data_IF_775442242324
#
_entry.id   IF_775442242324
#
_cell.length_a   1.000
_cell.length_b   1.000
_cell.length_c   1.000
_cell.angle_alpha   90.00
_cell.angle_beta   90.00
_cell.angle_gamma   90.00
#
_symmetry.space_group_name_H-M   'P 1'
#
loop_
_entity.id
_entity.type
_entity.pdbx_description
1 polymer ?
#
# COMPACT_ATOMS: atom_id res chain seq x y z
N UNK A 1 -7.31 -2.23 -22.34
CA UNK A 1 -7.12 -0.48 -21.59
C UNK A 1 -5.95 -0.38 -20.51
N UNK A 2 -5.10 0.05 -21.21
CA UNK A 2 -3.96 0.02 -19.60
C UNK A 2 -5.02 0.94 -18.55
N UNK A 3 -4.03 0.08 -17.23
CA UNK A 3 -5.17 0.90 -16.26
C UNK A 3 -4.06 1.76 -15.31
N UNK A 4 -4.42 2.49 -14.51
CA UNK A 4 -3.74 3.51 -13.42
C UNK A 4 -4.01 3.34 -12.12
N UNK A 5 -3.92 3.33 -11.25
CA UNK A 5 -3.13 3.21 -9.42
C UNK A 5 -2.84 4.68 -9.01
N UNK A 6 -3.47 4.98 -8.33
CA UNK A 6 -2.63 6.61 -7.40
C UNK A 6 -3.27 5.94 -6.14
N UNK A 7 -1.92 6.50 -5.33
CA UNK A 7 -1.82 6.58 -4.09
C UNK A 7 -2.30 7.57 -3.33
N UNK A 8 -2.51 7.48 -1.82
CA UNK A 8 -3.60 8.52 -1.22
C UNK A 8 -3.11 10.15 -0.99
N UNK A 9 -1.70 10.37 -1.49
CA UNK A 9 -1.50 11.50 -1.30
C UNK A 9 -1.72 12.28 -2.76
N UNK A 10 -1.10 11.13 -4.23
CA UNK A 10 -1.60 11.52 -5.66
C UNK A 10 -3.07 11.88 -5.29
N UNK A 11 -3.97 11.39 -4.75
CA UNK A 11 -5.94 11.75 -4.75
C UNK A 11 -5.68 12.92 -4.05
N UNK A 12 -5.01 13.64 -2.89
CA UNK A 12 -5.29 14.37 -2.34
C UNK A 12 -4.36 15.58 -2.99
N UNK A 13 -3.59 15.52 -3.70
CA UNK A 13 -3.03 16.67 -4.78
C UNK A 13 -3.70 16.98 -5.57
N UNK A 14 -4.13 16.12 -6.41
CA UNK A 14 -5.26 15.86 -7.61
C UNK A 14 -6.02 16.80 -7.60
N UNK A 15 -6.64 17.12 -6.36
CA UNK A 15 -7.71 17.88 -5.68
C UNK A 15 -7.58 19.23 -4.53
N UNK A 16 -6.30 19.23 -4.56
CA UNK A 16 -5.77 20.47 -3.52
C UNK A 16 -6.32 21.48 -3.45
N UNK A 17 -6.61 22.38 -4.60
CA UNK A 17 -7.41 23.44 -4.43
C UNK A 17 -9.25 23.21 -4.72
N UNK A 18 -9.64 21.94 -5.12
CA UNK A 18 -10.96 21.91 -5.26
C UNK A 18 -11.66 21.83 -3.82
N UNK A 19 -13.04 22.44 -3.82
CA UNK A 19 -14.53 21.75 -3.57
C UNK A 19 -15.08 20.79 -3.51
N UNK A 20 -15.69 19.99 -2.58
CA UNK A 20 -16.13 18.45 -2.49
C UNK A 20 -17.23 18.91 -3.68
N UNK A 21 -18.02 20.09 -4.28
CA UNK A 21 -19.01 20.24 -5.51
C UNK A 21 -18.15 20.33 -6.75
N UNK A 22 -17.12 20.97 -7.03
CA UNK A 22 -16.06 20.95 -8.24
C UNK A 22 -15.66 19.92 -8.61
N UNK A 23 -15.62 18.40 -7.35
CA UNK A 23 -14.85 17.26 -8.09
C UNK A 23 -15.46 16.59 -9.32
N UNK A 24 -17.55 17.00 -9.38
CA UNK A 24 -17.53 16.00 -10.31
C UNK A 24 -17.41 16.51 -12.09
N UNK A 25 -17.55 17.58 -11.99
CA UNK A 25 -17.13 18.62 -13.44
C UNK A 25 -15.25 18.27 -13.61
N UNK A 26 -14.30 18.70 -12.51
CA UNK A 26 -13.14 17.39 -12.55
C UNK A 26 -12.42 16.49 -12.80
N UNK A 27 -13.30 15.79 -12.07
CA UNK A 27 -13.19 14.32 -12.22
C UNK A 27 -13.74 13.74 -13.98
N UNK A 28 -14.51 14.21 -14.38
CA UNK A 28 -14.87 13.71 -15.39
C UNK A 28 -13.63 14.51 -16.57
N UNK A 29 -13.53 15.72 -16.36
CA UNK A 29 -12.84 15.91 -17.50
C UNK A 29 -11.25 14.74 -17.10
N UNK A 30 -10.69 14.65 -16.22
CA UNK A 30 -9.58 13.87 -16.03
C UNK A 30 -9.82 12.21 -16.77
N UNK A 31 -11.01 12.05 -16.34
CA UNK A 31 -11.82 10.41 -16.80
C UNK A 31 -11.74 10.58 -18.52
N UNK A 32 -12.17 11.77 -18.89
CA UNK A 32 -12.31 11.99 -20.59
C UNK A 32 -10.86 12.10 -21.33
N UNK A 33 -9.99 12.40 -20.09
CA UNK A 33 -8.54 12.51 -20.91
C UNK A 33 -7.86 10.99 -20.36
N UNK A 34 -8.16 10.62 -19.64
CA UNK A 34 -7.60 8.89 -19.37
C UNK A 34 -8.25 8.10 -20.70
N UNK A 35 -9.74 8.21 -21.00
CA UNK A 35 -10.12 7.59 -22.04
C UNK A 35 -9.79 7.95 -23.51
N UNK A 36 -9.46 8.84 -23.39
CA UNK A 36 -8.48 9.33 -24.96
C UNK A 36 -7.41 8.78 -25.04
N UNK A 37 -6.45 8.51 -24.16
CA UNK A 37 -5.56 7.53 -23.79
C UNK A 37 -5.28 6.38 -23.72
N UNK A 38 -6.32 5.66 -23.74
CA UNK A 38 -6.74 4.11 -23.51
C UNK A 38 -6.42 3.68 -22.04
N UNK A 39 -6.58 4.66 -20.95
CA UNK A 39 -6.36 4.48 -19.95
C UNK A 39 -7.75 4.56 -18.96
N UNK A 40 -7.49 3.49 -17.74
CA UNK A 40 -8.62 2.94 -16.91
C UNK A 40 -8.41 3.19 -15.79
N UNK A 41 -8.67 3.83 -14.61
CA UNK A 41 -8.40 4.01 -13.40
C UNK A 41 -9.17 3.17 -12.60
N UNK A 42 -7.88 2.47 -11.48
CA UNK A 42 -8.58 1.52 -10.09
C UNK A 42 -8.05 1.67 -9.13
N UNK A 43 -9.18 0.94 -8.16
CA UNK A 43 -8.84 1.24 -6.76
C UNK A 43 -8.07 0.77 -5.86
N UNK A 44 -6.97 1.39 -5.31
CA UNK A 44 -6.40 0.79 -4.56
C UNK A 44 -6.96 0.09 -3.28
N UNK A 45 -7.40 -0.57 -2.47
CA UNK A 45 -7.57 -0.80 -1.07
C UNK A 45 -6.81 -0.59 0.10
N UNK A 46 -5.64 -0.47 -0.12
CA UNK A 46 -4.98 0.17 1.07
C UNK A 46 -5.28 1.75 0.88
N UNK A 47 -5.21 2.77 0.12
CA UNK A 47 -6.33 3.92 -0.19
C UNK A 47 -7.51 4.27 0.02
N UNK A 48 -8.07 3.39 0.09
CA UNK A 48 -9.54 3.00 0.48
C UNK A 48 -9.32 3.51 2.43
N UNK A 49 -8.48 2.03 2.42
CA UNK A 49 -8.62 2.12 4.10
C UNK A 49 -7.59 3.34 4.62
N UNK A 50 -6.66 3.98 3.92
CA UNK A 50 -6.01 5.00 4.92
C UNK A 50 -6.82 6.00 4.51
N UNK A 51 -7.58 6.64 3.64
CA UNK A 51 -8.83 7.41 3.22
C UNK A 51 -9.90 7.39 4.57
N UNK A 52 -10.34 5.89 5.03
CA UNK A 52 -11.34 5.67 5.65
C UNK A 52 -10.63 6.28 7.48
N UNK A 53 -9.70 5.71 7.56
CA UNK A 53 -9.22 5.55 8.50
C UNK A 53 -8.82 7.52 9.33
N UNK A 54 -8.79 7.99 8.18
CA UNK A 54 -8.77 9.24 8.29
C UNK A 54 -9.97 10.42 8.45
N UNK A 55 -11.02 9.76 8.35
CA UNK A 55 -11.99 10.15 8.48
C UNK A 55 -12.65 9.73 9.30
N UNK A 56 -12.50 8.54 10.03
CA UNK A 56 -13.20 8.32 11.45
C UNK A 56 -12.21 9.41 12.83
N UNK A 57 -12.04 10.25 12.38
CA UNK A 57 -11.50 11.39 12.90
C UNK A 57 -12.48 12.31 13.26
N UNK A 58 -12.15 13.49 13.61
CA UNK A 58 -13.44 14.67 14.30
C UNK A 58 -13.43 15.39 12.84
N UNK A 59 -14.84 14.94 12.56
CA UNK A 59 -15.70 16.30 11.91
C UNK A 59 -14.54 17.84 12.16
N UNK A 60 -14.28 18.52 10.77
CA UNK A 60 -13.98 19.53 10.61
C UNK A 60 -12.38 19.71 10.76
N UNK A 61 -11.50 18.74 10.58
CA UNK A 61 -9.88 19.00 10.66
C UNK A 61 -9.72 18.92 9.20
N UNK A 62 -8.75 19.93 8.98
CA UNK A 62 -8.37 19.49 7.44
C UNK A 62 -8.23 18.67 7.02
N UNK A 63 -7.41 17.57 7.41
CA UNK A 63 -7.15 16.15 7.23
C UNK A 63 -8.37 15.08 7.39
N UNK A 64 -9.32 15.72 7.68
CA UNK A 64 -10.73 14.96 7.89
C UNK A 64 -10.89 15.76 5.86
N UNK A 65 -11.37 16.99 6.01
CA UNK A 65 -11.91 17.48 4.85
C UNK A 65 -10.83 16.94 3.45
N UNK A 66 -9.68 16.86 3.81
CA UNK A 66 -9.15 16.46 2.68
C UNK A 66 -9.07 15.06 1.96
N UNK A 67 -9.35 13.87 3.08
CA UNK A 67 -9.68 12.81 2.95
C UNK A 67 -10.64 12.44 2.24
N UNK A 68 -12.24 13.09 2.90
CA UNK A 68 -12.95 13.28 2.17
C UNK A 68 -13.58 13.74 1.22
N UNK A 69 -12.66 14.93 0.46
CA UNK A 69 -12.52 15.18 -0.79
C UNK A 69 -11.93 13.85 -2.07
N UNK A 70 -10.88 13.33 -1.18
CA UNK A 70 -10.40 12.32 -1.92
C UNK A 70 -10.81 11.00 -2.20
N UNK A 71 -12.06 10.64 -1.09
CA UNK A 71 -12.71 9.78 -1.10
C UNK A 71 -14.21 10.17 -2.30
N UNK A 72 -13.93 11.17 -2.39
CA UNK A 72 -14.94 11.73 -3.14
C UNK A 72 -14.58 11.19 -4.85
N UNK A 73 -13.44 12.49 -4.94
CA UNK A 73 -12.31 12.09 -6.49
C UNK A 73 -11.95 10.73 -6.58
N UNK A 74 -11.68 9.54 -5.73
CA UNK A 74 -11.51 8.52 -6.22
C UNK A 74 -12.69 7.30 -6.41
N UNK A 75 -13.95 7.70 -5.59
CA UNK A 75 -14.74 7.21 -6.28
C UNK A 75 -15.39 7.73 -7.82
N UNK A 76 -15.72 8.78 -7.89
CA UNK A 76 -15.88 9.41 -9.42
C UNK A 76 -14.83 8.53 -10.37
N UNK A 77 -13.58 8.97 -10.09
CA UNK A 77 -12.78 8.01 -10.96
C UNK A 77 -12.55 7.12 -11.19
N UNK A 78 -13.13 5.78 -10.35
CA UNK A 78 -12.97 4.81 -10.40
C UNK A 78 -14.08 3.51 -10.70
N UNK A 79 -15.20 4.25 -10.24
CA UNK A 79 -16.78 3.83 -10.25
C UNK A 79 -17.54 3.78 -12.07
N UNK A 80 -17.90 3.04 -12.18
CA UNK A 80 -18.72 3.01 -13.44
C UNK A 80 -20.20 1.98 -13.39
N UNK A 81 -21.32 2.48 -13.60
CA UNK A 81 -22.41 2.07 -13.62
C UNK A 81 -22.72 1.77 -12.68
N UNK A 82 -22.36 1.81 -11.05
CA UNK A 82 -22.47 0.96 -9.77
C UNK A 82 -21.34 -0.21 -9.94
N UNK A 83 -20.25 -0.23 -10.53
CA UNK A 83 -19.33 -1.41 -10.92
C UNK A 83 -18.21 -0.60 -10.27
N UNK A 84 -17.42 -1.31 -9.12
CA UNK A 84 -16.10 -0.75 -8.79
C UNK A 84 -15.02 -1.36 -9.51
N UNK A 85 -13.80 -0.64 -10.34
CA UNK A 85 -12.68 -1.48 -10.38
C UNK A 85 -11.60 -1.42 -9.05
N UNK A 86 -12.15 -2.03 -8.58
CA UNK A 86 -10.84 -2.16 -6.98
C UNK A 86 -10.03 -3.40 -7.28
N UNK A 87 -8.90 -3.24 -7.20
CA UNK A 87 -7.58 -3.91 -7.43
C UNK A 87 -7.97 -5.13 -5.86
N UNK A 88 -7.56 -6.42 -6.44
CA UNK A 88 -6.92 -7.66 -5.20
C UNK A 88 -6.36 -7.13 -3.72
N UNK A 89 -6.77 -7.18 -2.38
CA UNK A 89 -5.34 -6.49 -1.58
C UNK A 89 -4.13 -7.39 -1.90
N UNK A 90 -3.55 -6.68 -1.39
CA UNK A 90 -1.99 -7.38 -1.73
C UNK A 90 -1.73 -8.31 -1.15
N UNK A 91 -2.36 -9.14 0.21
CA UNK A 91 -2.46 -10.27 0.78
C UNK A 91 -2.91 -11.39 -0.31
N UNK A 92 -4.33 -11.35 -0.86
CA UNK A 92 -5.33 -11.56 -2.27
C UNK A 92 -4.77 -12.16 -3.38
N UNK A 93 -3.87 -10.97 -3.55
CA UNK A 93 -3.06 -10.97 -4.89
C UNK A 93 -1.76 -12.13 -4.49
N UNK A 94 -1.09 -11.89 -3.37
CA UNK A 94 0.09 -12.94 -3.72
C UNK A 94 -0.12 -14.26 -2.70
N UNK A 95 -1.84 -14.66 -1.88
CA UNK A 95 -1.84 -15.85 -1.63
C UNK A 95 -2.13 -16.55 -2.94
N UNK A 96 -3.11 -15.78 -3.88
CA UNK A 96 -3.80 -16.52 -5.28
C UNK A 96 -2.26 -16.96 -6.04
N UNK A 97 -1.57 -16.15 -5.92
CA UNK A 97 -0.21 -15.59 -6.91
C UNK A 97 0.57 -17.25 -6.87
N UNK A 98 0.70 -17.37 -5.24
CA UNK A 98 2.10 -18.37 -4.98
C UNK A 98 1.50 -19.29 -4.61
N UNK A 99 0.19 -19.56 -4.08
CA UNK A 99 -0.37 -20.78 -3.17
C UNK A 99 -1.88 -21.26 -4.54
N UNK A 100 -2.87 -20.33 -5.27
CA UNK A 100 -3.60 -20.62 -6.03
C UNK A 100 -4.57 -20.51 -5.20
N UNK A 101 -4.58 -19.80 -3.85
CA UNK A 101 -6.32 -19.77 -2.39
C UNK A 101 -6.52 -18.49 -3.30
N UNK A 102 -7.76 -18.24 -2.56
CA UNK A 102 -8.66 -17.71 -2.65
C UNK A 102 -9.88 -17.40 -1.45
N UNK A 103 -10.31 -16.22 -0.98
CA UNK A 103 -11.03 -15.91 0.08
C UNK A 103 -12.28 -15.24 -0.55
N UNK A 104 -13.53 -16.01 -0.28
CA UNK A 104 -14.76 -14.97 -0.09
C UNK A 104 -15.35 -14.22 0.71
N UNK A 105 -14.88 -14.42 1.91
CA UNK A 105 -14.60 -13.32 2.49
C UNK A 105 -14.33 -12.24 2.71
N UNK A 106 -12.40 -12.32 2.40
CA UNK A 106 -11.77 -10.64 1.88
C UNK A 106 -12.74 -10.47 0.57
N UNK A 107 -13.22 -10.81 -0.24
CA UNK A 107 -14.08 -10.20 -1.10
C UNK A 107 -15.12 -9.53 -0.53
N UNK A 108 -16.08 -10.37 0.25
CA UNK A 108 -17.00 -8.97 0.86
C UNK A 108 -16.73 -8.22 1.83
N UNK A 109 -15.18 -8.32 2.29
CA UNK A 109 -14.78 -7.25 3.33
C UNK A 109 -14.49 -5.96 2.05
N UNK A 110 -14.17 -6.46 0.70
CA UNK A 110 -13.58 -4.98 0.04
C UNK A 110 -15.18 -4.83 -0.79
N UNK A 111 -16.03 -5.26 -1.18
CA UNK A 111 -17.16 -5.13 -1.34
C UNK A 111 -17.69 -4.28 -0.12
N UNK A 112 -17.70 -4.30 0.94
CA UNK A 112 -18.40 -3.21 1.86
C UNK A 112 -17.78 -2.23 2.22
N UNK A 113 -16.47 -1.75 2.31
CA UNK A 113 -15.38 -0.91 1.82
C UNK A 113 -15.94 0.16 0.17
N UNK A 114 -16.88 -0.64 -0.44
CA UNK A 114 -16.87 0.16 -1.36
C UNK A 114 -18.30 0.53 -1.25
N UNK A 115 -19.25 0.07 -0.25
CA UNK A 115 -20.34 0.30 -0.09
C UNK A 115 -19.95 1.77 0.98
N UNK A 116 -18.93 1.86 1.93
CA UNK A 116 -18.86 2.94 2.73
C UNK A 116 -18.37 4.39 1.80
N UNK A 117 -17.09 3.92 0.96
CA UNK A 117 -17.18 5.08 -0.25
C UNK A 117 -18.02 5.21 -0.76
N UNK A 118 -18.54 4.88 -1.30
CA UNK A 118 -20.32 4.80 -1.88
C UNK A 118 -20.58 6.47 -1.11
N UNK A 119 -20.92 5.77 0.27
CA UNK A 119 -21.81 6.02 1.17
C UNK A 119 -21.34 8.15 1.38
N UNK A 120 -19.91 7.86 1.71
CA UNK A 120 -19.12 9.14 2.11
C UNK A 120 -18.97 10.46 0.73
N UNK A 121 -18.81 9.27 -0.51
CA UNK A 121 -18.92 10.17 -1.92
C UNK A 121 -20.47 11.11 -2.40
N UNK A 122 -21.00 10.33 -2.28
CA UNK A 122 -22.43 10.97 -2.93
C UNK A 122 -23.45 11.52 -1.59
N UNK A 123 -23.23 11.38 -0.18
CA UNK A 123 -23.84 12.17 0.48
C UNK A 123 -22.89 12.33 2.26
N UNK A 124 -22.27 12.82 2.54
CA UNK A 124 -21.46 12.72 3.39
C UNK A 124 -22.40 13.45 4.69
N UNK A 125 -23.33 13.01 5.20
CA UNK A 125 -24.08 13.67 6.27
C UNK A 125 -23.42 13.43 7.67
N UNK A 126 -23.84 14.14 8.46
CA UNK A 126 -23.91 13.36 10.06
C UNK A 126 -24.61 11.84 10.35
N UNK A 127 -25.48 11.98 10.03
CA UNK A 127 -26.50 10.60 9.86
C UNK A 127 -25.59 9.58 8.90
N UNK A 128 -25.01 9.87 8.02
CA UNK A 128 -24.24 8.70 7.43
C UNK A 128 -22.62 8.49 8.22
N UNK A 129 -22.11 9.49 8.64
CA UNK A 129 -21.25 9.19 9.57
C UNK A 129 -21.69 8.09 11.05
N UNK A 130 -22.76 8.80 11.62
CA UNK A 130 -22.89 7.77 12.86
C UNK A 130 -23.07 6.64 12.41
N UNK A 131 -24.19 6.22 11.39
CA UNK A 131 -24.40 5.04 10.90
C UNK A 131 -23.26 4.41 10.69
N UNK A 132 -22.25 4.93 10.01
CA UNK A 132 -20.92 4.35 9.93
C UNK A 132 -19.55 3.79 11.06
N UNK A 133 -19.83 4.82 12.03
CA UNK A 133 -19.01 5.60 13.06
C UNK A 133 -18.13 4.16 13.13
N UNK A 134 -18.95 2.61 13.93
CA UNK A 134 -18.02 1.61 14.27
C UNK A 134 -17.51 0.63 13.14
N UNK A 135 -17.92 1.11 11.59
CA UNK A 135 -16.99 0.24 10.82
C UNK A 135 -15.54 1.00 10.08
N UNK A 136 -15.92 2.36 10.58
CA UNK A 136 -14.96 3.64 10.70
C UNK A 136 -13.66 3.63 11.52
N UNK A 137 -14.16 3.29 12.48
CA UNK A 137 -13.59 3.02 13.86
C UNK A 137 -12.66 1.90 13.99
N UNK A 138 -13.20 0.66 13.61
CA UNK A 138 -12.83 -0.44 13.65
C UNK A 138 -11.51 -0.27 12.31
N UNK A 139 -11.71 0.42 11.25
CA UNK A 139 -10.63 0.37 10.27
C UNK A 139 -9.73 1.14 10.75
N UNK A 140 -10.10 2.73 11.19
CA UNK A 140 -8.91 2.87 11.64
C UNK A 140 -7.88 2.23 13.03
N UNK A 141 -8.75 1.65 13.95
CA UNK A 141 -7.90 0.78 15.22
C UNK A 141 -7.15 -0.31 13.72
N UNK A 142 -7.30 -0.96 12.80
CA UNK A 142 -6.76 -1.78 12.36
C UNK A 142 -5.82 -1.28 11.46
N UNK A 143 -5.15 -0.23 10.88
CA UNK A 143 -4.48 1.05 10.34
C UNK A 143 -3.82 1.02 11.38
N UNK A 144 -3.54 1.50 12.51
CA UNK A 144 -3.15 1.74 14.03
C UNK A 144 -2.29 0.39 14.38
N UNK A 145 -3.32 -0.82 14.56
CA UNK A 145 -2.38 -1.95 14.35
C UNK A 145 -1.53 -2.65 13.49
N UNK A 146 -2.09 -2.41 12.49
CA UNK A 146 -1.09 -2.81 11.44
C UNK A 146 0.35 -1.66 11.46
N UNK A 147 0.45 -0.74 11.71
CA UNK A 147 1.43 0.40 11.69
C UNK A 147 1.89 -0.24 12.72
N UNK A 148 1.53 -0.39 14.08
CA UNK A 148 2.07 -0.65 15.20
C UNK A 148 3.33 -2.13 15.02
N UNK A 149 2.37 -3.26 14.29
CA UNK A 149 3.39 -4.38 13.89
C UNK A 149 4.18 -4.31 13.38
N UNK A 150 3.75 -3.26 11.97
CA UNK A 150 5.59 -2.99 11.28
C UNK A 150 6.49 -2.57 12.34
N UNK A 151 6.35 -1.31 13.03
CA UNK A 151 7.31 -0.93 13.65
C UNK A 151 8.07 -1.94 14.56
N UNK A 152 6.94 -2.65 15.16
CA UNK A 152 7.81 -3.73 16.40
C UNK A 152 8.43 -4.79 15.42
N UNK A 153 8.31 -5.49 14.47
CA UNK A 153 8.87 -6.33 13.86
C UNK A 153 10.64 -5.59 13.23
N UNK A 154 10.69 -4.71 13.28
CA UNK A 154 11.95 -3.91 12.79
C UNK A 154 12.50 -3.71 14.16
N UNK A 155 12.03 -3.57 15.18
CA UNK A 155 12.72 -3.43 16.40
C UNK A 155 13.01 -4.78 16.76
N UNK A 156 12.21 -5.44 16.81
CA UNK A 156 12.22 -7.31 17.53
C UNK A 156 13.61 -7.51 16.45
N UNK A 157 13.84 -7.47 14.68
CA UNK A 157 14.67 -7.94 14.26
C UNK A 157 16.12 -7.24 14.75
N UNK A 158 16.06 -5.93 14.95
CA UNK A 158 17.30 -5.06 14.90
C UNK A 158 18.12 -5.88 16.37
N UNK A 159 16.91 -6.08 17.64
CA UNK A 159 17.69 -6.99 18.25
C UNK A 159 18.13 -7.58 18.64
N UNK A 160 17.94 -8.61 17.61
CA UNK A 160 18.79 -10.01 17.37
C UNK A 160 19.86 -9.42 17.16
N UNK A 161 20.08 -8.40 16.28
CA UNK A 161 21.61 -8.04 15.89
C UNK A 161 22.28 -7.30 16.73
N UNK A 162 21.53 -6.46 17.59
CA UNK A 162 22.18 -5.63 18.32
C UNK A 162 21.26 -5.78 20.02
N UNK A 163 21.57 -6.47 20.87
CA UNK A 163 20.49 -7.05 21.84
C UNK A 163 20.74 -5.81 23.07
N UNK A 164 21.72 -5.21 23.31
CA UNK A 164 21.95 -4.21 24.25
C UNK A 164 21.79 -2.95 23.61
N UNK A 165 21.03 -2.72 22.26
CA UNK A 165 20.66 -1.47 21.25
C UNK A 165 19.43 -0.99 22.48
N UNK A 166 20.04 0.42 22.88
CA UNK A 166 18.55 1.27 23.82
C UNK A 166 17.99 2.21 22.84
N UNK A 167 16.36 2.00 22.62
CA UNK A 167 15.65 2.51 21.56
C UNK A 167 16.15 2.17 20.34
N UNK A 168 16.26 2.83 19.50
CA UNK A 168 16.37 2.78 17.82
C UNK A 168 18.08 2.76 17.77
N UNK A 169 18.77 2.96 18.38
CA UNK A 169 20.32 3.32 18.41
C UNK A 169 21.07 2.16 17.83
N UNK A 170 20.67 1.40 16.88
CA UNK A 170 21.63 0.28 16.14
C UNK A 170 23.30 0.88 16.15
N UNK A 171 24.15 -0.17 17.15
CA UNK A 171 25.48 0.06 16.99
C UNK A 171 26.00 1.37 17.23
N UNK A 172 25.35 2.35 18.64
CA UNK A 172 25.92 3.23 18.52
C UNK A 172 27.22 3.99 18.49
N UNK A 173 27.86 3.12 19.02
CA UNK A 173 29.42 3.66 19.13
C UNK A 173 30.23 2.52 18.12
N UNK A 174 29.39 1.41 17.24
CA UNK A 174 30.52 0.73 17.00
C UNK A 174 30.19 0.55 15.26
N UNK A 175 30.73 1.76 14.71
CA UNK A 175 30.47 1.69 12.88
C UNK A 175 30.92 0.12 12.18
N UNK A 176 31.82 -0.69 12.63
CA UNK A 176 32.48 -1.70 11.72
C UNK A 176 31.18 -2.82 11.98
N UNK A 177 30.70 -3.09 12.87
CA UNK A 177 29.48 -3.91 13.39
C UNK A 177 28.09 -3.06 12.38
N UNK A 178 27.77 -1.65 12.39
CA UNK A 178 27.44 -1.59 11.70
C UNK A 178 27.40 -1.38 10.24
N UNK A 179 27.82 -1.61 9.58
CA UNK A 179 28.58 -1.89 8.27
C UNK A 179 28.51 -3.15 8.04
N UNK A 180 28.84 -4.09 8.72
CA UNK A 180 28.45 -5.36 8.39
C UNK A 180 27.07 -5.56 8.58
N UNK A 181 26.21 -5.20 9.63
CA UNK A 181 24.62 -5.11 9.62
C UNK A 181 24.44 -4.78 8.29
N UNK A 182 24.60 -3.50 7.53
CA UNK A 182 24.24 -2.65 6.13
C UNK A 182 24.60 -3.62 5.09
N UNK A 183 25.63 -4.54 4.92
CA UNK A 183 26.04 -4.87 4.31
C UNK A 183 24.98 -7.04 3.87
N UNK A 184 24.48 -6.99 5.23
CA UNK A 184 23.97 -8.30 5.42
C UNK A 184 22.04 -8.09 5.06
N UNK A 185 21.78 -6.83 5.34
CA UNK A 185 20.53 -6.08 4.91
C UNK A 185 20.44 -5.61 3.29
N UNK A 186 21.64 -5.67 2.27
CA UNK A 186 21.59 -5.38 1.43
C UNK A 186 21.97 -6.77 0.54
N UNK A 187 22.19 -8.12 1.35
CA UNK A 187 22.31 -8.98 0.54
C UNK A 187 20.95 -9.83 -0.32
N UNK A 188 21.30 -11.19 -0.80
CA UNK A 188 19.99 -11.69 -1.42
C UNK A 188 19.41 -12.50 -0.58
N UNK A 189 20.24 -13.27 0.92
CA UNK A 189 19.40 -13.71 1.75
C UNK A 189 18.48 -12.94 2.57
N UNK A 190 19.00 -11.92 2.86
CA UNK A 190 18.04 -10.76 3.55
C UNK A 190 16.40 -10.70 2.49
N UNK A 191 16.83 -10.75 1.45
CA UNK A 191 15.37 -10.64 0.22
C UNK A 191 14.58 -11.62 0.71
N UNK A 192 15.32 -12.66 0.76
CA UNK A 192 14.97 -14.20 0.81
C UNK A 192 14.43 -14.51 2.39
N UNK A 193 14.73 -13.76 3.35
CA UNK A 193 13.94 -13.45 4.85
C UNK A 193 12.89 -12.37 4.60
N UNK A 194 12.73 -11.36 3.87
CA UNK A 194 11.98 -9.86 3.98
C UNK A 194 10.62 -11.03 3.08
N UNK A 195 10.81 -11.80 2.17
CA UNK A 195 10.01 -12.39 1.42
C UNK A 195 9.47 -13.92 2.03
N UNK A 196 9.57 -14.39 3.04
CA UNK A 196 9.10 -15.30 4.12
C UNK A 196 8.60 -14.84 5.17
N UNK A 197 9.05 -13.84 5.74
CA UNK A 197 8.25 -12.68 6.76
C UNK A 197 6.79 -12.53 6.34
N UNK A 198 6.63 -11.88 5.18
CA UNK A 198 5.45 -11.40 3.98
C UNK A 198 4.81 -12.54 3.73
N UNK A 199 4.88 -13.41 3.10
CA UNK A 199 4.28 -14.79 2.46
C UNK A 199 4.19 -15.85 3.33
N UNK A 200 4.86 -16.31 4.24
CA UNK A 200 3.85 -17.38 5.72
C UNK A 200 3.14 -16.62 6.44
N UNK A 201 2.97 -16.12 6.84
CA UNK A 201 1.77 -15.21 7.49
C UNK A 201 0.75 -15.47 6.67
N UNK A 202 0.81 -14.65 5.20
CA UNK A 202 -0.18 -14.81 4.42
C UNK A 202 -0.93 -16.48 4.32
N UNK A 203 0.23 -17.05 3.62
CA UNK A 203 0.13 -18.59 3.89
C UNK A 203 -1.21 -19.23 5.28
N UNK A 204 -0.28 -18.91 6.29
CA UNK A 204 -0.81 -19.01 7.26
C UNK A 204 -2.39 -18.89 7.72
N UNK A 205 -2.70 -17.75 7.23
CA UNK A 205 -4.08 -16.48 7.09
C UNK A 205 -4.58 -17.90 6.40
N UNK A 206 -4.67 -18.16 4.80
CA UNK A 206 -5.53 -18.49 3.37
C UNK A 206 -5.57 -20.11 4.51
N UNK A 207 -4.46 -21.08 4.62
CA UNK A 207 -4.65 -22.41 4.59
C UNK A 207 -5.81 -22.45 5.88
N UNK A 208 -6.36 -21.61 7.16
CA UNK A 208 -7.20 -21.94 7.73
C UNK A 208 -8.51 -21.86 7.39
N UNK A 209 -8.59 -21.46 6.02
CA UNK A 209 -10.12 -21.49 5.37
C UNK A 209 -9.87 -22.87 3.90
N UNK A 210 -8.57 -23.12 3.88
CA UNK A 210 -8.43 -24.37 2.73
C UNK A 210 -7.93 -25.42 3.67
N UNK A 211 -8.14 -25.90 4.12
CA UNK A 211 -7.82 -27.17 5.03
C UNK A 211 -6.98 -28.66 4.57
N UNK A 212 -7.38 -28.52 3.25
CA UNK A 212 -6.68 -29.81 2.37
C UNK A 212 -5.35 -28.91 2.45
N UNK A 213 -4.93 -27.66 2.41
CA UNK A 213 -3.77 -27.15 1.71
C UNK A 213 -2.61 -27.92 2.95
N UNK A 214 -1.28 -28.29 2.16
CA UNK A 214 -0.40 -28.91 3.02
C UNK A 214 0.94 -27.29 3.06
N UNK A 215 1.60 -27.77 4.20
CA UNK A 215 2.38 -26.28 4.73
C UNK A 215 3.64 -26.62 4.03
N UNK A 216 3.78 -25.81 2.70
CA UNK A 216 5.05 -25.97 2.35
C UNK A 216 6.67 -26.60 3.31
N UNK A 217 7.27 -27.16 2.48
CA UNK A 217 8.30 -27.83 2.85
C UNK A 217 9.86 -26.57 3.13
N UNK A 218 10.84 -26.47 3.21
CA UNK A 218 12.20 -25.85 3.14
C UNK A 218 12.72 -25.76 2.16
N UNK A 219 12.35 -26.84 1.19
CA UNK A 219 12.82 -25.93 -0.28
C UNK A 219 12.16 -25.42 -1.22
N UNK A 220 10.50 -25.99 -0.74
CA UNK A 220 9.19 -25.50 -1.53
C UNK A 220 9.22 -23.96 -0.93
N UNK A 221 9.69 -23.62 0.07
CA UNK A 221 9.33 -22.11 0.76
C UNK A 221 10.48 -21.42 0.13
N UNK A 222 11.80 -21.55 -0.01
CA UNK A 222 12.84 -21.49 -0.86
C UNK A 222 12.48 -20.80 -2.31
N UNK A 223 11.62 -21.80 -2.94
CA UNK A 223 11.72 -21.28 -4.35
C UNK A 223 10.86 -20.19 -4.58
N UNK A 224 9.41 -20.51 -3.36
CA UNK A 224 8.42 -19.57 -3.42
C UNK A 224 8.88 -17.91 -3.06
N UNK A 225 9.99 -18.10 -2.01
CA UNK A 225 10.64 -16.56 -2.02
C UNK A 225 11.61 -16.03 -3.02
N UNK A 226 12.01 -17.37 -3.62
CA UNK A 226 12.70 -16.91 -4.63
C UNK A 226 12.14 -16.34 -5.63
N UNK A 227 10.87 -16.91 -6.19
CA UNK A 227 9.93 -16.55 -6.86
C UNK A 227 8.94 -14.93 -6.64
N UNK A 228 8.95 -14.69 -5.57
CA UNK A 228 8.24 -13.53 -4.57
C UNK A 228 9.45 -12.17 -5.20
N UNK A 229 10.79 -12.58 -4.62
CA UNK A 229 11.94 -11.58 -4.64
C UNK A 229 12.14 -11.42 -6.62
N UNK A 230 11.69 -12.03 -6.92
CA UNK A 230 11.94 -11.65 -8.49
C UNK A 230 10.89 -11.17 -8.99
N UNK A 231 9.18 -11.78 -8.77
CA UNK A 231 8.27 -10.71 -9.18
C UNK A 231 7.87 -9.46 -8.56
N UNK A 232 8.42 -9.02 -7.54
CA UNK A 232 8.22 -8.32 -6.68
C UNK A 232 9.52 -7.38 -5.80
N UNK A 233 10.27 -7.21 -6.92
CA UNK A 233 11.61 -6.78 -6.73
C UNK A 233 11.50 -5.51 -6.18
N UNK A 234 10.69 -4.43 -6.39
CA UNK A 234 10.61 -3.33 -5.67
C UNK A 234 9.99 -3.06 -4.06
N UNK A 235 9.03 -3.79 -3.94
CA UNK A 235 8.57 -3.94 -2.66
C UNK A 235 9.86 -4.36 -1.64
N UNK A 236 10.19 -5.40 -2.00
CA UNK A 236 11.65 -5.49 -1.18
C UNK A 236 12.79 -4.90 -1.10
N UNK A 237 13.00 -4.09 -2.09
CA UNK A 237 14.14 -2.89 -2.50
C UNK A 237 13.37 -1.61 -1.33
N UNK A 238 12.08 -1.30 -1.47
CA UNK A 238 11.81 -0.30 -0.24
C UNK A 238 11.79 -0.98 0.85
N UNK A 239 11.70 -2.13 1.38
CA UNK A 239 11.51 -2.33 2.70
C UNK A 239 12.66 -2.53 3.18
N UNK A 240 14.00 -3.07 2.25
CA UNK A 240 15.22 -2.63 2.95
C UNK A 240 16.03 -1.35 2.71
N UNK A 241 15.20 -0.27 2.18
CA UNK A 241 15.71 1.11 2.09
C UNK A 241 15.15 1.58 3.66
N UNK A 242 14.09 1.26 3.97
CA UNK A 242 13.59 1.43 5.24
C UNK A 242 14.44 0.73 6.60
N UNK A 243 15.14 -0.27 6.30
CA UNK A 243 16.00 -0.83 7.08
C UNK A 243 17.17 -0.03 7.68
N UNK A 244 17.80 0.60 5.98
CA UNK A 244 18.68 0.76 5.86
C UNK A 244 18.38 2.25 6.82
N UNK A 245 17.44 3.02 6.55
CA UNK A 245 16.74 4.44 6.72
C UNK A 245 17.38 4.48 8.42
N UNK A 246 16.68 3.54 8.82
CA UNK A 246 16.52 3.25 10.49
C UNK A 246 18.06 2.81 10.80
N UNK A 247 18.95 2.45 10.78
CA UNK A 247 20.14 2.08 11.07
C UNK A 247 21.57 2.90 10.68
N UNK A 248 21.01 3.18 9.42
CA UNK A 248 21.62 5.07 9.53
C UNK A 248 21.48 6.16 10.25
N UNK A 249 20.17 6.69 10.46
CA UNK A 249 19.61 7.76 10.74
C UNK A 249 19.03 7.82 12.33
N UNK A 250 18.79 6.46 12.84
CA UNK A 250 18.39 5.89 14.16
C UNK A 250 16.91 6.38 14.43
N UNK A 251 16.12 6.20 13.24
CA UNK A 251 15.06 6.59 13.26
C UNK A 251 13.77 5.73 13.97
N UNK A 252 12.41 6.47 14.97
CA UNK A 252 12.28 5.90 15.66
C UNK A 252 10.85 5.85 14.71
N UNK A 253 10.57 4.48 14.66
CA UNK A 253 9.53 4.26 13.68
C UNK A 253 7.90 4.91 14.11
N UNK A 254 7.80 4.59 15.29
CA UNK A 254 6.35 4.86 16.42
C UNK A 254 6.31 6.70 16.16
N UNK A 255 7.10 7.30 15.83
CA UNK A 255 7.62 8.72 15.84
C UNK A 255 6.79 9.44 14.60
N UNK A 256 6.17 10.54 14.25
CA UNK A 256 6.21 11.43 13.16
C UNK A 256 5.51 10.34 12.13
N UNK A 257 4.57 9.22 12.57
CA UNK A 257 3.69 8.64 11.13
C UNK A 257 4.98 7.76 10.73
N UNK A 258 6.00 7.79 10.83
CA UNK A 258 6.90 6.90 10.19
C UNK A 258 6.41 5.27 9.73
N UNK A 259 5.57 5.10 10.59
CA UNK A 259 4.74 3.36 10.55
C UNK A 259 3.53 3.40 9.67
N UNK A 260 3.50 4.57 8.97
CA UNK A 260 2.42 4.44 7.90
C UNK A 260 3.62 3.87 6.63
N UNK A 261 5.09 4.17 6.52
CA UNK A 261 5.73 3.54 5.48
C UNK A 261 5.59 1.70 5.29
N UNK A 262 4.84 1.38 6.15
CA UNK A 262 4.06 -0.35 5.88
C UNK A 262 3.36 0.18 4.32
N UNK A 263 1.63 0.89 4.40
CA UNK A 263 1.24 1.49 3.28
C UNK A 263 1.89 1.35 2.17
N UNK A 264 2.73 2.41 2.19
CA UNK A 264 3.63 2.60 0.88
C UNK A 264 4.60 1.26 0.50
N UNK A 265 4.89 0.78 1.60
CA UNK A 265 5.56 -0.62 0.91
C UNK A 265 4.79 -1.58 0.55
N UNK A 266 3.40 -1.98 0.81
CA UNK A 266 2.10 -2.43 0.39
C UNK A 266 1.76 -2.22 -1.05
N UNK A 267 1.71 -1.04 -1.11
CA UNK A 267 1.16 -0.26 -1.99
C UNK A 267 2.58 -0.60 -3.44
N UNK A 268 4.10 -0.55 -3.52
CA UNK A 268 4.78 -1.39 -4.15
C UNK A 268 4.78 -2.82 -4.88
N UNK A 269 3.38 -3.62 -4.59
CA UNK A 269 3.47 -4.69 -5.13
C UNK A 269 2.53 -4.59 -6.51
N UNK A 270 2.05 -3.37 -6.50
CA UNK A 270 1.30 -2.80 -8.11
C UNK A 270 2.52 -2.35 -8.96
N UNK A 271 3.73 -2.18 -8.25
CA UNK A 271 4.88 -0.94 -9.15
C UNK A 271 5.59 -2.12 -9.48
N UNK A 272 6.20 -2.12 -11.06
CA UNK A 272 6.96 -2.74 -11.88
C UNK A 272 6.48 -2.90 -13.33
N UNK A 273 6.46 -4.09 -13.66
CA UNK A 273 6.41 -4.99 -14.91
C UNK A 273 4.52 -5.62 -14.67
N UNK A 274 4.07 -5.46 -13.42
CA UNK A 274 2.52 -5.94 -13.54
C UNK A 274 1.53 -5.13 -14.45
N UNK A 275 0.77 -6.56 -14.85
CA UNK A 275 -0.20 -6.50 -15.36
C UNK A 275 -1.52 -7.15 -15.13
N UNK A 276 -2.35 -6.32 -15.46
CA UNK A 276 -3.78 -6.96 -14.99
C UNK A 276 -4.20 -6.93 -16.41
N UNK A 277 -4.69 -8.61 -16.55
CA UNK A 277 -5.22 -9.37 -17.40
C UNK A 277 -3.39 -9.27 -18.98
N UNK A 278 -3.97 -8.30 -19.56
CA UNK A 278 -2.51 -7.82 -20.43
C UNK A 278 -2.35 -7.06 -20.67
N UNK A 279 -3.18 -5.85 -20.05
CA UNK A 279 -2.96 -4.43 -19.69
C UNK A 279 -1.81 -4.04 -18.88
N UNK A 280 -1.11 -3.11 -18.98
CA UNK A 280 -0.09 -2.58 -18.14
C UNK A 280 -0.66 -2.00 -17.29
N UNK A 281 -0.30 -1.81 -16.11
CA UNK A 281 -0.17 -1.27 -14.87
C UNK A 281 0.72 -0.17 -14.53
N UNK A 282 -0.30 1.15 -14.27
CA UNK A 282 0.62 2.67 -13.80
C UNK A 282 0.47 2.91 -12.34
N UNK A 283 1.46 3.35 -12.02
CA UNK A 283 1.55 3.75 -10.20
C UNK A 283 1.51 5.22 -10.29
N UNK A 284 0.79 5.89 -9.76
CA UNK A 284 0.71 7.39 -9.63
C UNK A 284 0.92 7.74 -7.89
N UNK A 285 2.38 8.38 -7.59
CA UNK A 285 2.51 8.54 -6.78
C UNK A 285 3.54 10.19 -6.03
N UNK A 286 3.47 11.00 -4.83
CA UNK A 286 4.36 11.41 -4.90
C UNK A 286 5.15 11.45 -3.81
N UNK A 287 5.19 10.08 -3.51
CA UNK A 287 6.75 9.47 -2.37
C UNK A 287 7.68 9.53 -3.11
N UNK A 288 8.75 10.03 -2.44
CA UNK A 288 10.08 10.18 -3.26
C UNK A 288 10.98 8.81 -3.15
N UNK A 289 10.44 8.21 -1.91
CA UNK A 289 11.20 6.90 -1.57
C UNK A 289 10.78 5.99 -2.44
N UNK A 290 9.12 5.70 -3.01
CA UNK A 290 8.83 4.86 -4.22
C UNK A 290 8.96 5.11 -5.19
N UNK A 291 9.03 6.23 -5.87
CA UNK A 291 10.02 7.18 -7.01
C UNK A 291 11.08 6.32 -7.37
N UNK A 292 11.53 6.25 -6.00
CA UNK A 292 13.56 6.33 -6.56
C UNK A 292 13.42 4.55 -6.48
N UNK A 293 13.07 4.18 -6.09
CA UNK A 293 12.61 2.43 -5.48
C UNK A 293 12.55 2.40 -6.71
N UNK A 294 11.42 2.07 -6.97
CA UNK A 294 11.14 1.84 -8.68
C UNK A 294 11.91 1.60 -9.52
N UNK A 295 12.20 3.58 -9.84
CA UNK A 295 12.78 3.64 -10.78
C UNK A 295 14.29 3.07 -11.06
N UNK A 296 14.90 2.76 -9.87
CA UNK A 296 16.32 1.99 -9.63
C UNK A 296 15.57 0.84 -10.31
N UNK A 297 14.74 -0.52 -10.25
CA UNK A 297 14.55 -1.60 -9.80
C UNK A 297 13.32 -1.90 -11.41
N UNK A 298 13.90 -1.24 -12.55
CA UNK A 298 13.16 -1.15 -14.01
C UNK A 298 11.81 -0.46 -13.96
N UNK A 299 11.00 -0.57 -13.21
CA UNK A 299 9.76 0.39 -12.49
C UNK A 299 9.88 1.84 -13.19
N UNK A 300 11.04 2.47 -14.45
CA UNK A 300 11.14 3.46 -15.23
C UNK A 300 9.64 3.69 -15.62
N UNK A 301 9.00 2.42 -16.45
CA UNK A 301 7.89 3.18 -17.28
C UNK A 301 6.59 2.62 -16.92
N UNK A 302 5.84 2.50 -15.23
CA UNK A 302 5.39 2.27 -14.69
C UNK A 302 4.85 3.07 -13.26
N UNK A 303 5.68 3.84 -13.10
CA UNK A 303 6.04 4.81 -11.76
C UNK A 303 5.74 6.36 -12.34
N UNK A 304 4.81 6.83 -12.20
CA UNK A 304 4.70 8.24 -12.20
C UNK A 304 4.64 9.61 -11.21
N UNK A 305 5.33 10.06 -11.05
CA UNK A 305 5.09 11.59 -10.49
C UNK A 305 3.01 12.02 -11.10
N UNK A 306 2.79 13.16 -9.82
CA UNK A 306 1.55 13.48 -10.63
C UNK A 306 1.85 14.40 -11.61
N UNK A 307 2.83 15.17 -11.90
CA UNK A 307 3.16 16.04 -12.87
C UNK A 307 3.31 15.01 -14.45
N UNK A 308 4.25 14.31 -14.18
CA UNK A 308 4.37 13.56 -15.36
C UNK A 308 3.00 12.73 -15.76
N UNK A 309 2.43 11.96 -14.54
CA UNK A 309 0.76 11.63 -15.11
C UNK A 309 0.29 12.43 -15.90
N UNK A 310 0.18 13.83 -15.16
CA UNK A 310 -0.88 14.46 -16.03
C UNK A 310 0.38 15.60 -17.41
N UNK A 311 0.84 15.09 -17.74
CA UNK A 311 1.54 15.43 -18.86
C UNK A 311 1.43 14.55 -19.77
N UNK A 312 1.61 13.07 -19.32
CA UNK A 312 1.07 11.84 -20.54
C UNK A 312 -0.30 12.35 -20.93
N UNK A 313 -1.64 12.54 -20.06
CA UNK A 313 -2.82 12.72 -20.24
C UNK A 313 -2.86 13.68 -21.86
N UNK A 314 -1.93 14.70 -21.16
CA UNK A 314 -2.36 16.02 -22.35
C UNK A 314 -3.30 17.29 -21.84
#
# INVERSE_FOLDING_TARGET
MERVVFDTNAYRYLIKDLSFDDLDDYMLEIRAKEKKNNLEASISPIVIQELLAHVAGRSGSSLFQKSLNAIKAMYLHCFDNGFSRMLARPEMLVAKYMFGLSSEKKVQTGNAFIEIVRDLATSPTNEIFERLEDNLNKTKSFVKNAEHLYATSFLTKLKEYDPEMEDWAVFPNNKEKRRKLLNEIRSAEFSQFLAREYIEPVFNYYALEHPTQVRPDEVQWTFLCTKFVNNFPEYIALYKSVYENIINSQINMFENNRANFWWDTQLMLNVGEHKIENDKLYFVTSDKAMLKVGRENNANLSIFTFDEYMDYLG
#
